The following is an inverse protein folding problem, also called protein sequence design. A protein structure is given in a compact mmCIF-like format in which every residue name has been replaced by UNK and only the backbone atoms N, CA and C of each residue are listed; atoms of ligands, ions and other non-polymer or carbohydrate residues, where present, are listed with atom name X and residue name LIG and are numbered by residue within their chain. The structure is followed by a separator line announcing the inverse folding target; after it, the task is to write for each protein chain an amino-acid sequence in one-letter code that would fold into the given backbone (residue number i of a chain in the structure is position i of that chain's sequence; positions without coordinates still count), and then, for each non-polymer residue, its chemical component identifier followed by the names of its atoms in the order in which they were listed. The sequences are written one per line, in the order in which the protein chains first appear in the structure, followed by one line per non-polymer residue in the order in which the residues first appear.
data_IF_069001088543
#
_entry.id   IF_069001088543
#
_cell.length_a   1.000
_cell.length_b   1.000
_cell.length_c   1.000
_cell.angle_alpha   90.00
_cell.angle_beta   90.00
_cell.angle_gamma   90.00
#
_symmetry.space_group_name_H-M   'P 1'
#
loop_
_entity.id
_entity.type
_entity.pdbx_description
1 polymer ?
#
# COMPACT_ATOMS: atom_id res chain seq x y z
N UNK A 1 7.88 -8.38 -12.48
CA UNK A 1 6.40 -8.02 -12.50
C UNK A 1 6.64 -6.21 -11.84
N UNK A 2 6.70 -5.67 -12.48
CA UNK A 2 6.60 -3.85 -12.16
C UNK A 2 5.17 -3.35 -12.14
N UNK A 3 4.50 -3.09 -11.32
CA UNK A 3 2.88 -2.77 -11.40
C UNK A 3 2.83 -1.03 -11.91
N UNK A 4 2.66 -1.14 -13.90
CA UNK A 4 2.13 -0.44 -14.43
C UNK A 4 0.82 0.37 -13.95
N UNK A 5 0.59 1.04 -12.86
CA UNK A 5 -0.68 1.54 -12.06
C UNK A 5 -0.68 1.86 -11.19
N UNK A 6 -0.42 2.33 -10.50
CA UNK A 6 -0.11 2.63 -8.76
C UNK A 6 -1.94 3.57 -8.18
N UNK A 7 -2.42 3.30 -7.44
CA UNK A 7 -3.31 3.45 -7.15
C UNK A 7 -4.10 5.49 -7.25
N UNK A 8 -4.72 5.55 -7.82
CA UNK A 8 -5.22 7.46 -7.72
C UNK A 8 -6.38 7.69 -6.86
N UNK A 9 -6.42 8.47 -6.10
CA UNK A 9 -7.80 9.11 -5.55
C UNK A 9 -8.71 8.61 -5.48
N UNK A 10 -9.11 8.90 -6.88
CA UNK A 10 -10.12 8.72 -7.64
C UNK A 10 -10.40 6.71 -8.14
N UNK A 11 -9.63 6.13 -8.32
CA UNK A 11 -9.56 5.01 -7.80
C UNK A 11 -9.91 4.51 -6.92
N UNK A 12 -9.51 4.96 -5.84
CA UNK A 12 -9.75 4.06 -4.52
C UNK A 12 -10.95 4.84 -4.04
N UNK A 13 -11.76 6.08 -4.74
CA UNK A 13 -13.02 6.42 -4.30
C UNK A 13 -14.12 5.58 -4.84
N UNK A 14 -13.37 4.82 -6.30
CA UNK A 14 -14.09 3.85 -6.96
C UNK A 14 -14.39 2.56 -5.86
N UNK A 15 -13.44 2.47 -5.63
CA UNK A 15 -13.59 1.09 -4.94
C UNK A 15 -13.91 0.73 -4.22
N UNK A 16 -14.15 1.83 -2.58
CA UNK A 16 -14.08 2.09 -1.54
C UNK A 16 -15.88 2.40 -1.47
N UNK A 17 -16.17 3.38 -2.22
CA UNK A 17 -17.87 4.07 -1.72
C UNK A 17 -17.52 5.52 -1.41
N UNK A 18 -16.06 5.14 -0.65
CA UNK A 18 -16.36 6.78 0.41
C UNK A 18 -16.46 8.01 0.16
N UNK A 19 -16.55 9.14 0.76
CA UNK A 19 -16.45 10.80 -0.05
C UNK A 19 -15.01 10.95 -0.45
N UNK A 20 -15.01 11.83 -0.82
CA UNK A 20 -13.49 12.53 -1.42
C UNK A 20 -12.41 13.05 -0.69
N UNK A 21 -13.11 13.56 0.87
CA UNK A 21 -12.37 14.26 2.31
C UNK A 21 -11.89 12.93 2.60
N UNK A 22 -12.82 12.11 2.69
CA UNK A 22 -12.40 10.52 3.66
C UNK A 22 -11.16 9.71 2.91
N UNK A 23 -11.45 9.80 1.55
CA UNK A 23 -10.61 8.78 0.87
C UNK A 23 -8.76 9.73 0.77
N UNK A 24 -9.03 10.74 1.03
CA UNK A 24 -7.75 11.76 1.19
C UNK A 24 -7.61 11.85 2.08
N UNK A 25 -8.25 11.71 3.66
CA UNK A 25 -7.35 11.67 4.63
C UNK A 25 -6.99 10.05 4.98
N UNK A 26 -7.48 9.02 4.66
CA UNK A 26 -7.24 7.52 4.85
C UNK A 26 -6.03 7.39 3.79
N UNK A 27 -6.23 7.42 2.36
CA UNK A 27 -4.68 7.75 2.05
C UNK A 27 -3.42 8.62 2.40
N UNK A 28 -3.60 9.79 3.51
CA UNK A 28 -2.76 10.20 3.67
C UNK A 28 -2.30 9.23 4.92
N UNK A 29 -2.85 8.90 6.23
CA UNK A 29 -3.13 7.97 6.94
C UNK A 29 -2.15 6.82 6.65
N UNK A 30 -2.68 6.11 5.40
CA UNK A 30 -1.90 5.13 5.08
C UNK A 30 -0.55 5.40 4.55
N UNK A 31 0.00 6.37 4.06
CA UNK A 31 1.64 6.72 3.82
C UNK A 31 1.70 7.05 5.18
N UNK A 32 1.59 7.67 6.59
CA UNK A 32 1.73 8.46 7.36
C UNK A 32 2.31 6.82 8.19
N UNK A 33 1.57 5.90 8.17
CA UNK A 33 1.65 4.24 8.70
C UNK A 33 2.51 3.72 7.42
N UNK A 34 3.46 4.64 6.80
CA UNK A 34 4.07 3.35 6.18
C UNK A 34 3.66 2.30 5.13
N UNK A 35 2.33 2.44 5.37
CA UNK A 35 1.83 1.35 4.64
C UNK A 35 1.66 1.11 2.57
N UNK A 36 1.44 2.84 2.67
CA UNK A 36 1.68 3.03 1.31
C UNK A 36 2.79 4.01 0.90
N UNK A 37 3.59 3.70 -0.40
CA UNK A 37 4.54 5.06 -0.69
C UNK A 37 3.63 5.87 -1.83
N UNK A 38 3.72 7.19 -1.47
CA UNK A 38 3.30 8.02 -1.78
C UNK A 38 4.58 8.67 -3.66
N UNK A 39 3.79 8.64 -5.06
CA UNK A 39 4.72 9.30 -5.82
C UNK A 39 3.56 10.11 -6.17
N UNK A 40 4.26 11.10 -7.85
CA UNK A 40 4.34 12.19 -8.48
C UNK A 40 3.05 13.07 -7.32
N UNK A 41 3.33 14.33 -7.76
CA UNK A 41 2.27 15.19 -7.64
C UNK A 41 0.69 15.61 -8.25
N UNK A 42 -0.05 16.28 -7.52
CA UNK A 42 -1.55 16.80 -7.93
C UNK A 42 -2.47 15.48 -9.00
N UNK A 43 -2.29 15.81 -9.94
CA UNK A 43 -3.08 14.86 -10.80
C UNK A 43 -2.66 13.34 -10.87
N UNK A 44 -1.20 13.44 -10.81
CA UNK A 44 -0.65 12.40 -11.52
C UNK A 44 0.09 11.78 -10.01
N UNK A 45 -0.68 12.54 -8.65
CA UNK A 45 0.01 11.22 -7.41
C UNK A 45 -0.90 10.17 -7.60
N UNK A 46 0.42 8.97 -7.55
CA UNK A 46 0.14 7.66 -6.90
C UNK A 46 0.39 6.88 -5.94
N UNK A 47 -0.32 5.88 -5.42
CA UNK A 47 -0.24 5.37 -4.42
C UNK A 47 0.44 3.62 -4.58
N UNK A 48 1.34 3.07 -3.65
CA UNK A 48 2.02 1.61 -3.77
C UNK A 48 1.94 1.13 -2.56
N UNK A 49 1.39 -0.34 -2.90
CA UNK A 49 1.53 -0.85 -1.14
C UNK A 49 3.34 -0.73 -0.92
N UNK A 50 3.51 -0.80 0.53
CA UNK A 50 4.65 -0.84 0.77
C UNK A 50 5.34 -2.20 1.15
N UNK A 51 5.28 -3.16 0.07
CA UNK A 51 5.67 -4.79 0.16
C UNK A 51 7.01 -5.39 1.30
N UNK A 52 7.90 -3.97 1.55
CA UNK A 52 9.07 -4.00 2.99
C UNK A 52 8.68 -4.97 3.50
N UNK A 53 8.24 -4.60 4.35
CA UNK A 53 7.83 -5.48 5.43
C UNK A 53 7.30 -6.60 5.47
N UNK A 54 6.51 -7.09 4.33
CA UNK A 54 5.69 -8.55 4.13
C UNK A 54 6.23 -9.99 4.16
N UNK A 55 7.70 -9.59 4.08
CA UNK A 55 8.68 -10.47 3.78
C UNK A 55 9.00 -10.90 4.87
N UNK A 56 9.64 -9.97 6.03
CA UNK A 56 10.09 -10.86 7.05
C UNK A 56 9.31 -11.29 8.37
N UNK A 57 7.67 -11.03 7.67
CA UNK A 57 7.07 -11.94 8.54
C UNK A 57 6.52 -13.41 8.23
N UNK A 58 6.53 -13.59 6.60
CA UNK A 58 6.33 -14.81 6.10
C UNK A 58 7.60 -15.65 6.95
N UNK A 59 9.04 -15.30 6.99
CA UNK A 59 9.86 -16.15 7.37
C UNK A 59 10.21 -16.44 8.81
N UNK A 60 9.17 -15.61 9.68
CA UNK A 60 9.42 -15.66 10.90
C UNK A 60 8.50 -17.32 11.38
N UNK A 61 7.65 -17.89 10.15
CA UNK A 61 6.78 -19.14 10.28
C UNK A 61 7.46 -19.80 9.52
N UNK A 62 8.94 -20.15 8.76
CA UNK A 62 9.00 -21.28 8.32
C UNK A 62 9.37 -22.21 9.68
N UNK A 63 9.02 -23.50 9.97
CA UNK A 63 9.79 -24.18 10.72
C UNK A 63 10.93 -24.66 10.78
N UNK A 64 12.11 -24.10 11.91
CA UNK A 64 13.23 -24.26 11.28
C UNK A 64 13.14 -26.04 10.78
N UNK A 65 14.36 -26.63 9.74
CA UNK A 65 14.14 -27.70 9.42
C UNK A 65 14.85 -28.68 10.81
N UNK A 66 14.07 -29.54 11.40
CA UNK A 66 15.08 -30.10 12.68
C UNK A 66 15.76 -30.86 11.73
N UNK A 67 17.18 -30.55 12.11
CA UNK A 67 18.42 -31.46 11.83
C UNK A 67 18.57 -32.30 13.01
N UNK A 68 18.14 -33.94 12.60
CA UNK A 68 18.52 -34.28 13.23
C UNK A 68 18.16 -36.39 12.53
#
# INVERSE_FOLDING_TARGET
MTAKGGLSAEKYLGITGTTRPTATRDLQDLVSKRALTRTGERKHTRYYPNLSSKYRMRSLHEPKPLNG
#
